data_IF_095382750924
#
_entry.id   IF_095382750924
#
_cell.length_a   1.000
_cell.length_b   1.000
_cell.length_c   1.000
_cell.angle_alpha   90.00
_cell.angle_beta   90.00
_cell.angle_gamma   90.00
#
_symmetry.space_group_name_H-M   'P 1'
#
loop_
_entity.id
_entity.type
_entity.pdbx_description
1 polymer ?
#
# COMPACT_ATOMS: atom_id res chain seq x y z
N UNK A 1 4.87 4.01 -23.36
CA UNK A 1 4.43 4.54 -22.13
C UNK A 1 4.10 5.96 -21.48
N UNK A 2 2.58 5.62 -20.84
CA UNK A 2 1.59 6.86 -20.55
C UNK A 2 2.98 7.66 -19.62
N UNK A 3 2.41 9.03 -20.12
CA UNK A 3 3.51 10.45 -19.50
C UNK A 3 3.58 10.23 -18.18
N UNK A 4 4.70 10.16 -17.56
CA UNK A 4 4.85 10.92 -16.18
C UNK A 4 4.07 12.48 -16.28
N UNK A 5 3.42 12.49 -15.79
CA UNK A 5 3.30 13.96 -15.68
C UNK A 5 4.65 14.76 -15.03
N UNK A 6 4.89 16.10 -15.65
CA UNK A 6 6.32 16.89 -15.43
C UNK A 6 6.27 17.80 -14.07
N UNK A 7 6.93 16.86 -12.95
CA UNK A 7 6.80 17.90 -11.91
C UNK A 7 6.21 18.50 -11.06
N UNK A 8 5.21 17.48 -10.42
CA UNK A 8 5.26 17.48 -8.73
C UNK A 8 5.86 16.26 -7.89
N UNK A 9 6.83 16.33 -6.66
CA UNK A 9 7.10 15.03 -6.17
C UNK A 9 5.69 14.57 -5.54
N UNK A 10 5.56 13.59 -5.80
CA UNK A 10 4.37 12.63 -4.88
C UNK A 10 4.72 11.49 -3.90
N UNK A 11 4.22 11.57 -2.83
CA UNK A 11 4.82 10.95 -1.96
C UNK A 11 3.50 10.57 -1.18
N UNK A 12 3.79 9.18 -1.12
CA UNK A 12 2.56 8.37 0.19
C UNK A 12 3.21 8.32 1.23
N UNK A 13 2.35 8.57 2.22
CA UNK A 13 2.50 8.42 3.56
C UNK A 13 1.53 7.49 3.97
N UNK A 14 2.25 6.61 4.47
CA UNK A 14 1.24 5.57 5.22
C UNK A 14 1.18 5.13 6.62
N UNK A 15 0.33 5.34 7.33
CA UNK A 15 0.42 5.83 9.13
C UNK A 15 0.12 3.88 9.47
N UNK A 16 0.48 3.97 10.90
CA UNK A 16 0.70 2.80 11.41
C UNK A 16 -0.78 2.31 12.16
N UNK A 17 -1.69 1.29 11.62
CA UNK A 17 -3.52 1.34 12.18
C UNK A 17 -3.61 0.07 12.85
N UNK A 18 -2.34 -1.16 12.55
CA UNK A 18 -2.96 -2.34 13.17
C UNK A 18 -3.40 -2.73 12.08
N UNK A 19 -5.11 -3.71 12.08
CA UNK A 19 -6.13 -4.08 11.97
C UNK A 19 -6.68 -3.11 10.56
N UNK A 20 -6.54 -1.57 11.19
CA UNK A 20 -6.99 -0.45 10.19
C UNK A 20 -6.56 0.10 9.12
N UNK A 21 -4.96 -1.02 8.97
CA UNK A 21 -3.86 -0.32 8.05
C UNK A 21 -5.11 -1.18 6.36
N UNK A 22 -6.01 -2.10 6.55
CA UNK A 22 -6.44 -2.52 5.78
C UNK A 22 -7.47 -1.28 4.85
N UNK A 23 -7.98 -0.65 5.44
CA UNK A 23 -8.61 0.55 5.23
C UNK A 23 -8.01 1.57 4.32
N UNK A 24 -6.98 1.44 4.98
CA UNK A 24 -5.95 2.46 4.31
C UNK A 24 -5.47 2.16 2.94
N UNK A 25 -5.05 0.94 2.43
CA UNK A 25 -5.04 0.08 1.38
C UNK A 25 -6.05 -0.23 0.54
N UNK A 26 -7.51 -0.14 0.92
CA UNK A 26 -9.02 -0.26 0.33
C UNK A 26 -9.04 1.36 -0.46
N UNK A 27 -8.59 2.28 0.07
CA UNK A 27 -8.49 4.17 0.15
C UNK A 27 -7.87 4.55 -1.14
N UNK A 28 -6.78 3.79 -0.80
CA UNK A 28 -5.23 4.02 -1.79
C UNK A 28 -6.00 3.20 -3.30
N UNK A 29 -6.57 2.12 -3.00
CA UNK A 29 -7.17 0.66 -4.28
C UNK A 29 -8.13 1.69 -5.36
N UNK A 30 -9.24 2.75 -4.36
CA UNK A 30 -10.09 3.33 -4.87
C UNK A 30 -9.44 4.80 -5.67
N UNK A 31 -8.46 5.13 -5.02
CA UNK A 31 -8.25 6.46 -5.29
C UNK A 31 -7.24 5.90 -6.84
N UNK A 32 -6.37 4.77 -6.71
CA UNK A 32 -5.84 4.49 -8.35
C UNK A 32 -6.55 4.06 -9.42
N UNK A 33 -7.61 2.89 -8.83
CA UNK A 33 -9.02 3.03 -9.82
C UNK A 33 -9.87 4.19 -10.13
N UNK A 34 -9.75 5.23 -9.67
CA UNK A 34 -10.32 6.04 -10.52
C UNK A 34 -8.85 7.32 -11.57
N UNK A 35 -7.66 6.94 -10.79
CA UNK A 35 -7.09 7.05 -11.91
C UNK A 35 -6.85 6.46 -13.43
N UNK A 36 -7.03 5.23 -13.14
CA UNK A 36 -6.90 4.32 -14.81
C UNK A 36 -7.75 3.21 -14.18
N UNK A 37 -9.12 3.16 -14.56
CA UNK A 37 -9.95 1.88 -14.56
C UNK A 37 -9.69 0.69 -15.43
N UNK A 38 -9.16 0.64 -16.44
CA UNK A 38 -8.55 0.12 -17.36
C UNK A 38 -7.58 -1.00 -17.22
N UNK A 39 -6.52 -0.28 -16.26
CA UNK A 39 -4.97 -1.26 -16.04
C UNK A 39 -5.03 -1.18 -14.59
N UNK A 40 -4.54 -2.22 -13.59
CA UNK A 40 -4.47 -2.21 -12.34
C UNK A 40 -2.73 -1.25 -12.09
N UNK A 41 -2.48 -0.17 -12.09
CA UNK A 41 -1.83 0.87 -12.32
C UNK A 41 -0.72 0.19 -10.56
N UNK A 42 0.72 0.33 -11.09
CA UNK A 42 1.46 0.14 -9.89
C UNK A 42 1.96 1.18 -8.88
N UNK A 43 1.34 1.58 -7.64
CA UNK A 43 1.82 2.49 -6.92
C UNK A 43 3.48 3.05 -7.42
N UNK A 44 4.49 2.17 -7.43
CA UNK A 44 5.38 2.64 -7.73
C UNK A 44 5.71 3.65 -8.72
N UNK A 45 4.82 3.27 -9.83
CA UNK A 45 4.81 4.36 -10.87
C UNK A 45 4.00 5.78 -10.86
N UNK A 46 3.37 6.10 -9.50
CA UNK A 46 2.72 7.26 -9.32
C UNK A 46 3.37 8.23 -8.54
N UNK A 47 3.84 7.27 -7.32
CA UNK A 47 4.44 8.06 -6.11
C UNK A 47 6.13 7.94 -6.24
N UNK A 48 7.09 8.88 -5.96
CA UNK A 48 8.46 8.91 -6.37
C UNK A 48 8.87 8.45 -5.26
N UNK A 49 8.19 8.14 -4.06
CA UNK A 49 8.26 7.47 -2.11
C UNK A 49 7.24 7.57 -1.97
N UNK A 50 7.32 6.41 -0.89
CA UNK A 50 6.33 5.55 -0.48
C UNK A 50 7.19 5.76 1.10
N UNK A 51 6.45 5.81 2.27
CA UNK A 51 6.95 6.05 3.33
C UNK A 51 5.70 5.44 4.38
N UNK A 52 6.20 4.52 5.18
CA UNK A 52 4.82 4.55 6.59
C UNK A 52 5.58 3.62 7.83
N UNK A 53 5.30 4.02 8.41
CA UNK A 53 5.24 3.20 10.25
C UNK A 53 4.42 2.42 10.85
N UNK A 54 5.18 1.31 11.33
CA UNK A 54 4.61 0.11 11.65
C UNK A 54 4.24 -0.85 10.82
N UNK A 55 2.98 -1.02 10.78
CA UNK A 55 2.45 -1.68 9.16
C UNK A 55 2.34 -0.77 8.52
N UNK A 56 2.23 0.21 8.14
CA UNK A 56 2.38 1.09 6.98
C UNK A 56 4.11 0.74 6.78
N UNK A 57 4.82 0.57 7.34
CA UNK A 57 6.16 0.30 6.95
C UNK A 57 6.47 -0.88 6.08
N UNK A 58 5.45 -1.90 6.40
CA UNK A 58 5.16 -3.62 5.61
C UNK A 58 5.10 -2.78 3.94
N UNK A 59 3.22 -2.03 4.38
CA UNK A 59 2.86 -2.13 3.17
C UNK A 59 3.92 -1.15 1.94
N UNK A 60 4.76 0.15 2.64
CA UNK A 60 5.56 0.58 1.74
C UNK A 60 6.73 0.10 1.09
N UNK A 61 7.28 -1.13 2.17
CA UNK A 61 7.97 -2.39 1.00
C UNK A 61 7.12 -2.68 -0.23
N UNK A 62 6.16 -3.39 0.10
CA UNK A 62 5.26 -3.99 -0.75
C UNK A 62 5.23 -3.24 -2.10
N UNK A 63 4.75 -2.33 -1.90
CA UNK A 63 4.34 -1.45 -2.70
C UNK A 63 5.28 -0.74 -3.47
N UNK A 64 6.86 -0.80 -2.94
CA UNK A 64 7.68 0.61 -3.55
C UNK A 64 9.03 -0.78 -3.89
N UNK A 65 8.88 -1.12 -3.00
CA UNK A 65 10.67 -2.57 -3.29
C UNK A 65 10.08 -4.05 -4.24
N UNK A 66 8.86 -4.08 -3.66
CA UNK A 66 8.57 -5.44 -4.16
C UNK A 66 7.67 -4.99 -5.43
N UNK A 67 7.57 -3.55 -5.82
CA UNK A 67 6.70 -3.56 -7.29
C UNK A 67 4.79 -3.93 -7.10
N UNK A 68 4.80 -4.36 -6.13
CA UNK A 68 3.45 -5.17 -6.08
C UNK A 68 2.26 -4.24 -6.65
N UNK A 69 1.37 -4.32 -7.09
CA UNK A 69 -0.08 -3.62 -7.21
C UNK A 69 -0.68 -3.75 -5.58
N UNK A 70 -2.00 -3.06 -5.01
CA UNK A 70 -3.00 -2.40 -4.17
C UNK A 70 -3.32 -4.21 -4.01
N UNK A 71 -3.82 -4.66 -4.98
CA UNK A 71 -4.43 -5.97 -4.81
C UNK A 71 -3.68 -6.90 -4.56
N UNK A 72 -2.18 -7.26 -4.98
CA UNK A 72 -1.49 -7.98 -4.88
C UNK A 72 -1.11 -7.72 -3.10
N UNK A 73 -0.97 -6.51 -3.03
CA UNK A 73 -0.39 -6.60 -1.17
C UNK A 73 -1.23 -6.39 -0.40
N UNK A 74 -2.96 -6.55 -0.79
CA UNK A 74 -3.84 -7.24 0.30
C UNK A 74 -3.62 -8.38 0.90
N UNK A 75 -3.64 -9.64 0.22
CA UNK A 75 -3.53 -10.84 0.91
C UNK A 75 -2.27 -11.20 1.86
N UNK A 76 -1.20 -10.81 1.36
CA UNK A 76 -0.21 -10.79 2.35
C UNK A 76 -0.17 -10.07 3.85
N UNK A 77 -0.67 -8.95 3.44
CA UNK A 77 -1.17 -8.01 4.73
C UNK A 77 -1.58 -8.41 5.61
N UNK A 78 -2.94 -9.26 5.03
CA UNK A 78 -3.77 -9.59 5.96
C UNK A 78 -3.07 -11.26 6.80
N UNK A 79 -2.62 -11.48 5.84
CA UNK A 79 -1.62 -13.07 6.59
C UNK A 79 -0.75 -12.59 7.49
N UNK A 80 -0.07 -11.23 7.13
CA UNK A 80 1.07 -10.51 8.22
C UNK A 80 0.10 -10.14 9.22
N UNK A 81 -1.09 -8.95 9.16
CA UNK A 81 -1.49 -8.74 10.85
C UNK A 81 -2.09 -9.84 11.30
N UNK A 82 -2.62 -10.51 10.94
CA UNK A 82 -3.26 -11.54 11.87
C UNK A 82 -2.09 -12.43 12.47
N UNK A 83 -1.09 -12.76 11.73
CA UNK A 83 -0.36 -13.84 12.54
C UNK A 83 0.37 -12.70 14.14
N UNK A 84 0.65 -11.61 13.45
CA UNK A 84 1.03 -10.54 14.62
C UNK A 84 -0.46 -10.53 15.23
N UNK A 85 -1.23 -9.87 15.45
CA UNK A 85 -2.50 -10.21 16.47
C UNK A 85 -3.08 -11.15 17.09
N UNK A 86 -2.46 -12.24 16.52
CA UNK A 86 -2.45 -14.13 17.38
C UNK A 86 -0.74 -13.84 18.66
N UNK A 87 0.12 -12.94 18.95
CA UNK A 87 0.66 -13.05 19.52
C UNK A 87 0.36 -12.48 21.32
N UNK A 88 -0.92 -11.71 21.17
CA UNK A 88 -1.28 -11.32 22.18
C UNK A 88 -2.32 -12.30 23.35
N UNK A 89 -2.45 -13.51 22.62
CA UNK A 89 -3.68 -14.24 23.77
C UNK A 89 -2.99 -15.72 23.38
N UNK A 90 -1.56 -16.30 24.42
CA UNK A 90 -1.16 -16.75 24.85
C UNK A 90 -0.91 -16.49 26.74
N UNK A 91 -1.66 -16.32 27.11
CA UNK A 91 -1.53 -16.98 28.88
C UNK A 91 -2.91 -16.32 29.32
#
# INVERSE_FOLDING_TARGET
>A
PPAMPEHGLCLLALDGGGVRGLSTLQILKQSMDTVDPESPLKPCNYFNMIRGTSTGGLIAIMLGRLWMTVDECIAPYISLSDGCSRSGNTV
#
